data_IF_519722662821
#
_entry.id   IF_519722662821
#
_cell.length_a   1.000
_cell.length_b   1.000
_cell.length_c   1.000
_cell.angle_alpha   90.00
_cell.angle_beta   90.00
_cell.angle_gamma   90.00
#
_symmetry.space_group_name_H-M   'P 1'
#
loop_
_entity.id
_entity.type
_entity.pdbx_description
1 polymer ?
#
# COMPACT_ATOMS: atom_id res chain seq x y z
N UNK A 1 -10.56 19.13 -9.54
CA UNK A 1 -9.11 19.04 -9.52
C UNK A 1 -9.29 17.31 -8.97
N UNK A 2 -8.48 16.25 -9.77
CA UNK A 2 -8.51 14.64 -9.17
C UNK A 2 -7.20 15.21 -8.42
N UNK A 3 -7.21 15.28 -7.25
CA UNK A 3 -6.48 15.17 -6.04
C UNK A 3 -5.52 13.57 -6.13
N UNK A 4 -4.40 14.07 -6.81
CA UNK A 4 -3.37 12.79 -7.09
C UNK A 4 -3.02 11.93 -5.47
N UNK A 5 -4.31 10.96 -5.51
CA UNK A 5 -3.87 10.42 -3.95
C UNK A 5 -2.46 9.52 -4.29
N UNK A 6 -1.82 9.57 -3.19
CA UNK A 6 -0.25 9.49 -3.13
C UNK A 6 0.19 7.70 -3.41
N UNK A 7 0.73 7.17 -3.68
CA UNK A 7 0.85 6.07 -4.21
C UNK A 7 1.44 5.53 -2.87
N UNK A 8 1.69 6.04 -2.00
CA UNK A 8 2.02 5.18 -0.32
C UNK A 8 0.55 4.80 -0.24
N UNK A 9 -0.37 5.65 -0.12
CA UNK A 9 -1.64 5.16 0.42
C UNK A 9 -2.64 4.01 -0.72
N UNK A 10 -2.13 4.19 -2.25
CA UNK A 10 -2.30 2.98 -2.73
C UNK A 10 -1.63 1.60 -2.73
N UNK A 11 -0.79 1.56 -2.42
CA UNK A 11 -0.16 0.74 -2.13
C UNK A 11 -0.80 0.13 -0.72
N UNK A 12 -0.49 0.71 0.32
CA UNK A 12 -1.45 0.38 1.67
C UNK A 12 -2.66 -0.03 1.58
N UNK A 13 -3.65 0.53 1.32
CA UNK A 13 -4.86 0.37 0.56
C UNK A 13 -5.34 -0.92 0.05
N UNK A 14 -4.60 -1.24 -1.06
CA UNK A 14 -4.47 -1.78 -1.82
C UNK A 14 -4.08 -3.44 -1.35
N UNK A 15 -2.90 -3.05 -0.81
CA UNK A 15 -2.50 -4.40 0.29
C UNK A 15 -3.73 -5.05 1.23
N UNK A 16 -4.46 -4.07 1.83
CA UNK A 16 -5.47 -4.15 2.94
C UNK A 16 -6.52 -5.06 2.14
N UNK A 17 -7.11 -4.85 0.48
CA UNK A 17 -8.15 -5.26 -0.18
C UNK A 17 -7.85 -6.78 -0.45
N UNK A 18 -6.47 -6.77 -0.99
CA UNK A 18 -5.94 -7.95 -1.99
C UNK A 18 -4.62 -8.98 -1.51
N UNK A 19 -5.05 -9.91 -0.80
CA UNK A 19 -4.41 -10.85 0.09
C UNK A 19 -2.93 -10.77 -0.94
N UNK A 20 -3.19 -11.57 -2.27
CA UNK A 20 -1.73 -11.78 -3.03
C UNK A 20 -0.91 -10.78 -3.39
N UNK A 21 -1.78 -9.37 -3.35
CA UNK A 21 -0.45 -7.96 -3.19
C UNK A 21 0.04 -7.61 -1.74
N UNK A 22 -0.73 -7.96 -0.56
CA UNK A 22 -0.27 -8.36 0.46
C UNK A 22 0.52 -8.98 0.90
N UNK A 23 0.84 -10.34 0.35
CA UNK A 23 1.73 -11.44 0.26
C UNK A 23 2.91 -10.61 -0.36
N UNK A 24 2.67 -10.42 -1.19
CA UNK A 24 4.06 -9.83 -1.97
C UNK A 24 4.22 -8.39 -1.86
N UNK A 25 3.70 -7.60 -1.03
CA UNK A 25 4.11 -6.30 -0.64
C UNK A 25 5.33 -6.80 0.58
N UNK A 26 4.72 -7.69 1.12
CA UNK A 26 5.49 -8.43 2.64
C UNK A 26 6.54 -9.08 2.07
N UNK A 27 6.39 -9.99 1.20
CA UNK A 27 7.56 -10.61 0.59
C UNK A 27 8.39 -9.99 -0.17
N UNK A 28 8.42 -8.91 -1.01
CA UNK A 28 9.26 -8.50 -1.46
C UNK A 28 9.34 -6.90 -1.92
N UNK A 29 9.02 -6.14 -0.75
CA UNK A 29 8.55 -4.84 -0.74
C UNK A 29 9.25 -4.19 -1.47
N UNK A 30 11.07 -4.21 -1.44
CA UNK A 30 11.24 -2.90 -2.25
C UNK A 30 11.51 -3.41 -3.91
N UNK A 31 11.21 -4.50 -4.15
CA UNK A 31 10.76 -4.70 -5.77
C UNK A 31 9.19 -3.94 -5.99
N UNK A 32 8.43 -3.63 -4.80
CA UNK A 32 6.83 -3.37 -5.18
C UNK A 32 7.35 -1.89 -5.34
N UNK A 33 8.12 -1.63 -4.20
CA UNK A 33 8.07 -0.24 -3.80
C UNK A 33 9.39 0.51 -5.30
N UNK A 34 9.83 -0.18 -6.49
CA UNK A 34 10.22 0.18 -7.46
C UNK A 34 9.03 1.38 -8.75
N UNK A 35 9.47 2.43 -8.36
CA UNK A 35 8.39 3.54 -9.28
C UNK A 35 7.71 4.20 -8.49
N UNK A 36 7.28 3.73 -7.63
CA UNK A 36 6.59 4.30 -6.73
C UNK A 36 7.11 5.65 -5.95
N UNK A 37 6.07 6.39 -5.53
CA UNK A 37 6.71 7.67 -5.11
C UNK A 37 5.98 7.61 -3.60
N UNK A 38 7.11 6.98 -2.52
CA UNK A 38 7.35 6.84 -1.60
C UNK A 38 8.48 7.90 -0.77
N UNK A 39 8.57 8.64 0.36
CA UNK A 39 9.21 8.99 0.91
C UNK A 39 10.28 8.13 1.72
N UNK A 40 11.24 8.11 2.19
CA UNK A 40 12.21 7.46 3.05
C UNK A 40 11.31 7.01 4.49
N UNK A 41 10.63 8.14 4.98
CA UNK A 41 9.81 6.91 6.28
C UNK A 41 8.70 6.18 6.20
N UNK A 42 8.21 6.63 4.72
CA UNK A 42 6.85 5.26 4.10
C UNK A 42 7.48 4.57 3.56
N UNK A 43 8.76 4.36 3.21
CA UNK A 43 9.50 3.72 2.99
C UNK A 43 9.62 2.68 4.07
N UNK A 44 10.41 2.71 5.17
CA UNK A 44 11.08 2.16 6.24
C UNK A 44 9.42 1.45 6.53
N UNK A 45 8.63 2.23 7.02
CA UNK A 45 6.96 1.59 7.13
C UNK A 45 6.84 0.46 6.72
N UNK A 46 6.74 0.63 5.06
CA UNK A 46 5.76 -0.58 4.72
C UNK A 46 7.72 -1.78 4.22
N UNK A 47 8.57 -1.19 4.85
CA UNK A 47 9.34 -2.64 5.01
C UNK A 47 9.55 -3.12 5.96
N UNK A 48 9.00 -2.20 7.36
CA UNK A 48 8.92 -3.14 8.59
C UNK A 48 7.41 -3.90 8.89
N UNK A 49 6.35 -3.74 7.51
CA UNK A 49 4.98 -4.02 7.96
C UNK A 49 5.30 -5.55 7.95
N UNK A 50 4.71 -6.37 8.80
CA UNK A 50 4.42 -7.85 8.99
C UNK A 50 2.89 -8.34 8.60
N UNK A 51 2.51 -9.52 8.44
CA UNK A 51 0.78 -10.03 8.73
C UNK A 51 0.12 -9.52 9.37
N UNK A 52 0.57 -9.76 10.72
CA UNK A 52 0.18 -8.81 11.66
C UNK A 52 -0.35 -7.33 11.96
N UNK A 53 0.58 -6.68 10.74
CA UNK A 53 -0.02 -5.13 10.52
C UNK A 53 -0.96 -5.04 9.75
N UNK A 54 -1.94 -6.27 9.07
CA UNK A 54 -2.57 -6.07 8.46
C UNK A 54 -4.01 -6.73 9.17
N UNK A 55 -4.01 -7.29 10.59
CA UNK A 55 -4.96 -7.76 11.40
C UNK A 55 -5.93 -7.22 11.76
N UNK A 56 -5.88 -5.72 11.59
CA UNK A 56 -7.12 -4.52 12.06
C UNK A 56 -6.74 -3.16 11.53
N UNK A 57 -7.76 -2.60 10.71
CA UNK A 57 -7.68 -1.55 10.57
C UNK A 57 -7.18 -0.36 11.22
N UNK A 58 -7.00 -0.94 12.82
CA UNK A 58 -6.03 0.45 13.77
C UNK A 58 -4.92 -0.12 13.87
N UNK A 59 -4.84 -1.66 14.04
CA UNK A 59 -2.88 -2.01 14.10
C UNK A 59 -2.49 -1.59 12.12
N UNK A 60 -2.70 -1.52 11.34
CA UNK A 60 -1.96 -1.07 9.91
C UNK A 60 -2.29 0.32 10.33
N UNK A 61 -3.13 1.62 10.57
CA UNK A 61 -2.80 3.03 10.52
C UNK A 61 -1.90 2.84 11.68
N UNK A 62 -1.98 1.99 12.56
CA UNK A 62 -0.09 3.04 14.21
C UNK A 62 0.91 1.82 13.17
N UNK A 63 1.44 0.79 12.45
CA UNK A 63 2.24 0.52 11.58
C UNK A 63 2.90 1.39 10.39
N UNK A 64 1.45 2.34 9.61
CA UNK A 64 1.75 2.99 8.69
C UNK A 64 2.07 4.65 9.25
N UNK A 65 1.60 5.08 10.16
CA UNK A 65 1.39 6.56 10.62
C UNK A 65 -0.03 6.91 9.98
N UNK A 66 -0.67 6.23 9.06
CA UNK A 66 -2.03 6.84 8.82
C UNK A 66 -2.93 6.97 9.76
N UNK A 67 -4.22 7.78 9.57
CA UNK A 67 -5.57 7.63 10.08
C UNK A 67 -6.06 6.47 9.79
N UNK A 68 -7.03 6.57 10.84
CA UNK A 68 -7.85 5.15 9.99
C UNK A 68 -8.88 5.59 8.93
N UNK A 69 -9.33 7.45 9.19
CA UNK A 69 -10.22 8.00 7.74
C UNK A 69 -8.93 7.78 6.94
N UNK A 70 -7.72 8.42 6.57
CA UNK A 70 -7.07 8.04 5.50
C UNK A 70 -7.24 6.67 5.27
N UNK A 71 -6.76 5.57 6.06
CA UNK A 71 -6.84 4.41 5.48
C UNK A 71 -8.18 3.78 4.02
N UNK A 72 -9.36 4.13 4.81
CA UNK A 72 -10.96 3.91 4.30
C UNK A 72 -10.90 4.56 3.24
N UNK A 73 -10.40 6.09 2.84
CA UNK A 73 -9.88 6.83 2.01
C UNK A 73 -9.65 5.98 0.80
N UNK A 74 -8.14 5.63 1.58
CA UNK A 74 -7.29 4.55 0.67
C UNK A 74 -7.70 3.81 -0.06
N UNK A 75 -8.76 2.99 1.09
CA UNK A 75 -8.88 1.58 0.24
C UNK A 75 -10.38 1.68 -0.72
N UNK A 76 -11.11 3.00 -0.80
CA UNK A 76 -12.22 3.16 -0.97
C UNK A 76 -12.11 3.45 -2.42
N UNK A 77 -10.47 3.83 -2.38
CA UNK A 77 -9.67 5.05 -4.11
C UNK A 77 -10.01 4.03 -4.89
N UNK A 78 -10.69 4.36 -6.29
CA UNK A 78 -10.69 3.42 -7.34
C UNK A 78 -9.47 3.16 -8.07
N UNK A 79 -8.09 3.71 -8.06
CA UNK A 79 -6.87 3.12 -8.01
C UNK A 79 -6.33 2.34 -6.75
N UNK A 80 -6.76 2.18 -5.99
CA UNK A 80 -6.69 0.93 -4.82
C UNK A 80 -7.44 -0.43 -5.37
N UNK A 81 -8.37 -0.07 -5.82
CA UNK A 81 -9.61 -1.47 -6.08
C UNK A 81 -9.23 -1.98 -7.42
N UNK A 82 -8.53 -1.46 -8.04
CA UNK A 82 -7.93 -1.67 -9.81
C UNK A 82 -6.75 -2.18 -9.78
N UNK A 83 -6.32 -1.87 -9.31
CA UNK A 83 -4.45 -2.01 -9.22
C UNK A 83 -3.41 -3.03 -8.54
N UNK A 84 -3.00 -3.86 -9.21
CA UNK A 84 -2.53 -5.35 -8.46
C UNK A 84 -1.15 -4.77 -8.35
N UNK A 85 -0.16 -5.01 -6.97
CA UNK A 85 1.22 -4.59 -6.77
C UNK A 85 2.15 -5.47 -7.68
N UNK A 86 2.87 -5.09 -8.27
CA UNK A 86 3.89 -5.66 -8.87
C UNK A 86 3.58 -6.11 -10.39
N UNK A 87 2.59 -6.13 -10.72
CA UNK A 87 2.58 -6.93 -12.37
C UNK A 87 2.98 -5.63 -12.90
N UNK A 88 4.54 -5.81 -13.24
CA UNK A 88 5.16 -4.73 -14.39
C UNK A 88 4.69 -6.17 -15.72
N UNK A 89 3.27 -5.21 -15.98
CA UNK A 89 2.95 -6.13 -17.50
C UNK A 89 4.10 -5.12 -18.32
N UNK A 90 5.20 -5.23 -18.56
CA UNK A 90 6.20 -4.45 -19.78
C UNK A 90 5.46 -4.42 -20.56
N UNK A 91 4.55 -3.69 -21.32
CA UNK A 91 4.06 -4.03 -22.73
C UNK A 91 5.24 -3.38 -23.07
N UNK A 92 5.66 -4.58 -24.14
CA UNK A 92 6.53 -4.33 -25.40
C UNK A 92 5.79 -4.01 -26.25
#
# INVERSE_FOLDING_TARGET
MVERVRDYFILIGHGWICPDCRLRLLTEPETILIGHKVSDEERECILTLTDESFGTMMTLAAATGLSVDDLRLAIDHPRSRLRHLGVNKRRR
#
